data_IF_113559067826
#
_entry.id   IF_113559067826
#
_cell.length_a   1.000
_cell.length_b   1.000
_cell.length_c   1.000
_cell.angle_alpha   90.00
_cell.angle_beta   90.00
_cell.angle_gamma   90.00
#
_symmetry.space_group_name_H-M   'P 1'
#
loop_
_entity.id
_entity.type
_entity.pdbx_description
1 polymer ?
#
# COMPACT_ATOMS: atom_id res chain seq x y z
N UNK A 1 -64.65 20.56 -24.18
CA UNK A 1 -63.57 22.19 -24.11
C UNK A 1 -62.99 22.33 -22.30
N UNK A 2 -61.75 21.26 -22.35
CA UNK A 2 -60.22 22.40 -22.54
C UNK A 2 -60.20 23.26 -21.73
N UNK A 3 -58.85 22.62 -20.64
CA UNK A 3 -58.10 23.20 -20.68
C UNK A 3 -57.21 22.99 -19.28
N UNK A 4 -56.46 21.60 -18.93
CA UNK A 4 -55.15 21.77 -18.88
C UNK A 4 -54.47 22.26 -17.94
N UNK A 5 -54.21 21.51 -16.81
CA UNK A 5 -53.62 21.00 -15.35
C UNK A 5 -52.32 21.12 -16.00
N UNK A 6 -51.19 22.01 -16.15
CA UNK A 6 -50.33 22.33 -16.41
C UNK A 6 -49.45 21.46 -15.74
N UNK A 7 -48.88 20.26 -16.31
CA UNK A 7 -48.00 19.23 -15.70
C UNK A 7 -46.72 20.13 -15.35
N UNK A 8 -46.09 20.05 -14.58
CA UNK A 8 -45.03 20.41 -13.81
C UNK A 8 -43.84 19.61 -13.95
N UNK A 9 -43.68 18.99 -15.05
CA UNK A 9 -42.58 18.02 -15.17
C UNK A 9 -41.36 18.42 -14.08
N UNK A 10 -41.25 17.29 -13.53
CA UNK A 10 -40.12 17.18 -12.86
C UNK A 10 -38.94 17.34 -13.60
N UNK A 11 -38.28 18.28 -13.39
CA UNK A 11 -36.78 18.57 -14.08
C UNK A 11 -35.77 17.68 -13.46
N UNK A 12 -35.68 16.95 -14.44
CA UNK A 12 -34.53 15.49 -14.15
C UNK A 12 -33.42 16.20 -13.83
N UNK A 13 -33.19 16.57 -12.77
CA UNK A 13 -31.37 17.47 -12.35
C UNK A 13 -30.41 16.86 -13.15
N UNK A 14 -30.13 16.28 -14.55
CA UNK A 14 -28.80 15.64 -14.62
C UNK A 14 -27.62 16.54 -14.17
N UNK A 15 -27.17 15.98 -12.68
CA UNK A 15 -26.26 16.30 -11.94
C UNK A 15 -25.30 14.66 -12.06
N UNK A 16 -25.27 14.19 -13.01
CA UNK A 16 -23.95 12.70 -13.07
C UNK A 16 -22.66 13.65 -14.14
N UNK A 17 -22.78 14.48 -13.48
CA UNK A 17 -20.99 15.19 -14.14
C UNK A 17 -20.34 13.82 -13.25
N UNK A 18 -19.41 12.73 -13.82
CA UNK A 18 -19.00 11.75 -13.41
C UNK A 18 -17.76 12.24 -11.92
N UNK A 19 -18.26 11.75 -10.85
CA UNK A 19 -17.49 12.06 -9.34
C UNK A 19 -15.98 11.51 -9.36
N UNK A 20 -15.21 12.52 -10.54
CA UNK A 20 -13.53 12.66 -10.19
C UNK A 20 -12.96 12.62 -8.88
N UNK A 21 -11.94 11.52 -8.88
CA UNK A 21 -11.60 11.91 -7.59
C UNK A 21 -11.02 13.13 -6.97
N UNK A 22 -11.00 13.20 -6.18
CA UNK A 22 -10.82 14.62 -5.59
C UNK A 22 -9.10 14.98 -5.81
N UNK A 23 -8.31 15.97 -6.08
CA UNK A 23 -7.28 16.32 -6.78
C UNK A 23 -6.09 15.61 -5.78
N UNK A 24 -6.47 15.50 -4.58
CA UNK A 24 -5.18 14.84 -3.58
C UNK A 24 -5.16 13.58 -3.61
N UNK A 25 -6.43 12.59 -4.15
CA UNK A 25 -6.32 10.97 -4.25
C UNK A 25 -6.24 10.90 -6.13
N UNK A 26 -4.87 10.83 -5.96
CA UNK A 26 -4.32 10.88 -7.70
C UNK A 26 -3.12 10.46 -7.23
N UNK A 27 -2.57 9.06 -8.60
CA UNK A 27 -0.90 8.97 -8.17
C UNK A 27 -0.11 9.59 -7.96
N UNK A 28 -0.09 10.84 -8.06
CA UNK A 28 0.96 12.11 -8.34
C UNK A 28 1.05 12.15 -6.86
N UNK A 29 -0.11 12.07 -5.53
CA UNK A 29 0.26 12.43 -4.47
C UNK A 29 0.48 11.48 -3.90
N UNK A 30 0.27 10.19 -4.43
CA UNK A 30 0.58 9.13 -3.76
C UNK A 30 1.79 8.61 -3.76
N UNK A 31 2.47 9.13 -5.20
CA UNK A 31 4.45 8.89 -4.91
C UNK A 31 4.73 9.97 -4.20
N UNK A 32 4.36 11.61 -4.52
CA UNK A 32 5.41 12.55 -4.17
C UNK A 32 5.41 12.58 -2.47
N UNK A 33 4.35 12.10 -2.21
CA UNK A 33 3.93 12.63 -0.64
C UNK A 33 5.01 11.85 0.73
N UNK A 34 5.18 10.40 0.09
CA UNK A 34 6.33 9.39 0.47
C UNK A 34 7.22 9.70 0.00
N UNK A 35 7.51 10.04 -1.19
CA UNK A 35 9.35 10.18 -1.34
C UNK A 35 9.82 11.41 -0.44
N UNK A 36 8.87 12.48 -0.98
CA UNK A 36 8.98 14.20 -0.14
C UNK A 36 9.58 14.00 1.20
N UNK A 37 8.21 12.91 1.89
CA UNK A 37 8.89 12.75 3.56
C UNK A 37 10.40 11.76 3.70
N UNK A 38 10.66 11.07 2.68
CA UNK A 38 11.71 10.55 2.80
C UNK A 38 13.34 10.88 2.50
N UNK A 39 13.02 12.40 1.75
CA UNK A 39 13.77 13.00 1.50
C UNK A 39 13.76 14.13 3.02
N UNK A 40 12.80 14.62 3.05
CA UNK A 40 12.96 15.53 4.52
C UNK A 40 13.70 14.78 5.94
N UNK A 41 13.32 13.46 5.86
CA UNK A 41 13.66 12.76 6.89
C UNK A 41 15.23 12.33 6.49
N UNK A 42 15.86 12.43 5.33
CA UNK A 42 16.95 12.27 5.26
C UNK A 42 17.69 13.61 5.69
N UNK A 43 17.37 14.12 5.16
CA UNK A 43 17.93 16.17 4.82
C UNK A 43 17.93 16.57 6.41
N UNK A 44 16.77 16.44 7.24
CA UNK A 44 16.64 16.52 9.05
C UNK A 44 17.77 15.27 9.90
N UNK A 45 17.80 14.69 9.34
CA UNK A 45 18.77 13.75 9.83
C UNK A 45 20.15 14.28 9.47
N UNK A 46 20.72 14.70 8.41
CA UNK A 46 21.82 15.18 7.95
C UNK A 46 22.62 16.61 8.85
N UNK A 47 21.19 17.27 8.32
CA UNK A 47 20.97 18.83 9.36
C UNK A 47 21.26 18.38 10.65
N UNK A 48 21.17 17.82 11.55
CA UNK A 48 20.90 17.68 13.27
C UNK A 48 22.79 16.95 13.39
N UNK A 49 22.98 15.72 12.48
CA UNK A 49 24.44 15.97 12.50
C UNK A 49 25.24 17.05 12.22
N UNK A 50 25.24 17.49 10.87
CA UNK A 50 25.81 19.19 10.69
C UNK A 50 25.78 19.78 11.83
N UNK A 51 24.90 20.08 12.91
CA UNK A 51 24.49 21.47 14.04
C UNK A 51 25.06 20.53 15.33
N UNK A 52 25.81 19.40 15.12
CA UNK A 52 26.33 18.77 16.07
C UNK A 52 25.66 18.11 17.39
N UNK A 53 24.36 18.11 17.02
CA UNK A 53 23.11 17.72 17.62
C UNK A 53 22.93 16.68 18.11
N UNK A 54 23.31 15.39 17.21
CA UNK A 54 23.31 13.93 16.81
C UNK A 54 24.18 13.40 17.58
N UNK A 55 24.81 12.92 18.42
CA UNK A 55 25.54 11.86 18.43
C UNK A 55 25.82 11.21 17.75
N UNK A 56 27.30 10.76 17.69
CA UNK A 56 28.19 10.60 16.50
C UNK A 56 27.15 9.23 15.83
N UNK A 57 26.74 9.28 14.30
CA UNK A 57 26.11 8.66 13.53
C UNK A 57 26.27 7.38 13.84
N UNK A 58 25.78 6.11 14.85
CA UNK A 58 25.78 4.63 14.87
C UNK A 58 24.63 4.39 13.73
N UNK A 59 25.26 3.48 12.84
CA UNK A 59 24.36 2.99 11.73
C UNK A 59 23.12 2.02 12.31
N UNK A 60 23.57 1.77 13.88
CA UNK A 60 22.41 1.16 14.31
C UNK A 60 21.35 1.87 14.60
N UNK A 61 21.58 3.21 15.27
CA UNK A 61 20.49 4.80 15.58
C UNK A 61 19.97 4.88 14.07
N UNK A 62 20.55 5.09 12.95
CA UNK A 62 19.93 6.33 11.89
C UNK A 62 19.63 5.22 10.45
N UNK A 63 20.70 4.29 10.71
CA UNK A 63 20.51 3.28 9.41
C UNK A 63 22.00 3.72 8.62
N UNK A 64 22.46 4.55 8.50
CA UNK A 64 23.69 4.97 7.95
C UNK A 64 25.05 5.36 8.52
N UNK A 65 25.92 5.36 8.55
CA UNK A 65 26.88 5.86 9.09
C UNK A 65 27.31 7.27 8.17
N UNK A 66 27.62 6.62 6.83
CA UNK A 66 27.99 8.11 5.86
C UNK A 66 26.83 8.79 5.08
N UNK A 67 26.60 9.73 5.19
CA UNK A 67 25.22 10.04 4.72
C UNK A 67 25.83 10.34 2.50
N UNK A 68 25.30 10.11 1.95
CA UNK A 68 25.45 9.96 0.47
C UNK A 68 25.48 11.45 -0.19
N UNK A 69 26.31 11.90 -1.12
CA UNK A 69 26.86 12.83 -1.75
C UNK A 69 25.85 13.43 -2.28
N UNK A 70 24.88 14.37 -2.01
CA UNK A 70 24.07 14.69 -3.23
C UNK A 70 24.65 15.54 -4.26
N UNK A 71 24.41 14.90 -5.47
CA UNK A 71 25.45 15.26 -6.74
C UNK A 71 24.05 15.98 -7.51
N UNK A 72 24.32 17.24 -7.95
CA UNK A 72 23.50 17.83 -9.46
C UNK A 72 22.84 17.00 -10.48
N UNK A 73 24.04 16.16 -10.82
CA UNK A 73 23.36 14.72 -11.74
C UNK A 73 22.89 14.04 -11.31
N UNK A 74 23.07 13.90 -10.06
CA UNK A 74 21.95 12.58 -9.05
C UNK A 74 20.62 13.22 -8.80
N UNK A 75 20.68 14.18 -8.40
CA UNK A 75 19.24 15.07 -7.89
C UNK A 75 18.55 14.95 -9.60
N UNK A 76 19.05 15.67 -10.47
CA UNK A 76 18.72 15.35 -11.80
C UNK A 76 17.98 14.27 -12.64
N UNK A 77 18.56 13.18 -12.18
CA UNK A 77 18.10 12.21 -12.29
C UNK A 77 17.00 11.37 -11.54
N UNK A 78 16.93 11.68 -10.47
CA UNK A 78 16.00 10.88 -9.65
C UNK A 78 14.74 12.08 -9.98
N UNK A 79 14.76 13.34 -10.15
CA UNK A 79 13.76 14.13 -10.77
C UNK A 79 13.26 13.84 -11.59
N UNK A 80 14.22 13.44 -12.85
CA UNK A 80 13.63 12.56 -14.18
C UNK A 80 13.13 11.39 -14.14
N UNK A 81 13.76 10.25 -13.25
CA UNK A 81 12.75 9.10 -12.77
C UNK A 81 11.31 9.08 -12.00
N UNK A 82 11.56 9.90 -10.98
CA UNK A 82 10.33 10.00 -10.55
C UNK A 82 9.42 10.81 -11.37
N UNK A 83 9.71 11.85 -12.46
CA UNK A 83 8.87 13.03 -13.21
C UNK A 83 8.07 11.91 -13.86
N UNK A 84 8.89 11.18 -14.94
CA UNK A 84 8.88 10.12 -15.63
C UNK A 84 7.41 9.34 -14.74
N UNK A 85 7.31 8.21 -14.02
CA UNK A 85 6.82 8.24 -13.40
C UNK A 85 5.68 8.50 -13.36
N UNK A 86 5.55 9.29 -12.67
CA UNK A 86 4.23 10.26 -12.19
C UNK A 86 3.59 10.92 -13.35
N UNK A 87 4.22 11.06 -14.51
CA UNK A 87 3.43 11.96 -15.64
C UNK A 87 2.88 10.39 -16.09
N UNK A 88 3.79 9.39 -16.28
CA UNK A 88 2.88 8.01 -16.94
C UNK A 88 1.46 7.45 -16.23
N UNK A 89 2.02 7.15 -15.12
CA UNK A 89 0.93 6.50 -14.39
C UNK A 89 -0.47 8.12 -14.13
N UNK A 90 -0.09 9.60 -14.23
CA UNK A 90 -0.66 10.48 -14.43
C UNK A 90 -1.73 10.23 -15.51
N UNK A 91 -0.88 9.81 -16.48
CA UNK A 91 -1.58 9.95 -18.03
C UNK A 91 -2.42 8.44 -17.96
N UNK A 92 -1.78 7.36 -17.55
CA UNK A 92 -2.89 6.38 -17.86
C UNK A 92 -4.09 6.77 -16.91
N UNK A 93 -3.97 7.17 -15.16
CA UNK A 93 -4.98 7.64 -14.62
C UNK A 93 -6.17 8.27 -15.89
N UNK A 94 -5.91 9.49 -16.51
CA UNK A 94 -6.59 10.28 -17.06
C UNK A 94 -6.99 9.95 -18.28
N UNK A 95 -6.24 8.45 -18.59
CA UNK A 95 -7.40 7.82 -19.89
C UNK A 95 -7.73 6.80 -19.04
N UNK A 96 -8.01 6.11 -17.93
CA UNK A 96 -8.64 5.58 -17.54
C UNK A 96 -9.71 6.02 -16.77
N UNK A 97 -10.00 7.31 -16.45
CA UNK A 97 -10.66 8.25 -16.19
C UNK A 97 -11.80 8.72 -17.26
N UNK A 98 -11.05 9.12 -18.31
CA UNK A 98 -12.00 9.86 -19.45
C UNK A 98 -12.67 8.55 -20.13
N UNK A 99 -12.51 7.07 -20.09
CA UNK A 99 -13.49 6.06 -20.36
C UNK A 99 -15.03 5.89 -19.64
N UNK A 100 -15.17 6.50 -18.54
CA UNK A 100 -16.08 6.47 -17.56
C UNK A 100 -17.46 6.75 -18.16
N UNK A 101 -18.08 5.67 -18.98
CA UNK A 101 -19.82 5.83 -19.12
C UNK A 101 -20.11 4.39 -18.76
N UNK A 102 -20.37 3.69 -17.86
CA UNK A 102 -20.77 2.87 -17.89
C UNK A 102 -22.09 2.92 -16.98
N UNK A 103 -23.20 4.10 -17.16
CA UNK A 103 -23.99 4.56 -16.32
C UNK A 103 -25.08 2.89 -16.06
N UNK A 104 -24.81 2.63 -16.98
CA UNK A 104 -25.37 0.81 -16.97
C UNK A 104 -25.19 -0.08 -15.77
N UNK A 105 -23.56 -0.40 -15.28
CA UNK A 105 -22.55 -1.14 -14.55
C UNK A 105 -22.75 -0.40 -13.63
N UNK A 106 -22.32 0.85 -12.98
CA UNK A 106 -22.82 1.11 -11.77
C UNK A 106 -24.01 0.83 -10.56
N UNK A 107 -25.20 1.49 -11.72
CA UNK A 107 -26.37 1.07 -11.18
C UNK A 107 -26.23 -0.06 -10.40
N UNK A 108 -26.09 -1.62 -11.53
CA UNK A 108 -25.98 -3.12 -11.11
C UNK A 108 -25.51 -3.13 -9.69
N UNK A 109 -24.21 -2.53 -9.43
CA UNK A 109 -23.28 -2.74 -9.06
C UNK A 109 -23.36 -2.27 -7.09
N UNK A 110 -24.35 -0.99 -7.55
CA UNK A 110 -24.71 0.02 -6.11
C UNK A 110 -25.61 -0.73 -5.41
N UNK A 111 -26.48 -2.03 -5.25
CA UNK A 111 -27.69 -2.44 -4.81
C UNK A 111 -26.95 -3.24 -3.85
N UNK A 112 -27.93 -3.07 -2.17
CA UNK A 112 -27.68 -3.46 -0.95
C UNK A 112 -27.28 -5.00 -1.25
N UNK A 113 -28.08 -5.47 -2.20
CA UNK A 113 -27.83 -6.60 -2.37
C UNK A 113 -26.59 -7.48 -3.19
N UNK A 114 -25.89 -6.47 -3.62
CA UNK A 114 -24.68 -6.92 -4.70
C UNK A 114 -23.92 -6.64 -3.59
N UNK A 115 -23.71 -5.43 -2.68
CA UNK A 115 -22.30 -5.03 -1.78
C UNK A 115 -22.67 -6.20 -0.66
N UNK A 116 -23.76 -7.05 -0.04
CA UNK A 116 -23.56 -7.96 0.95
C UNK A 116 -23.32 -8.79 0.57
N UNK A 117 -22.97 -9.36 -0.97
CA UNK A 117 -22.61 -10.47 -1.40
C UNK A 117 -21.23 -10.75 -1.84
N UNK A 118 -20.87 -9.54 -2.42
CA UNK A 118 -19.70 -9.18 -2.68
C UNK A 118 -18.63 -9.00 -1.04
N UNK A 119 -19.25 -8.68 0.08
CA UNK A 119 -18.36 -9.07 1.33
C UNK A 119 -18.39 -10.09 1.75
N UNK A 120 -19.47 -10.97 1.52
CA UNK A 120 -19.25 -12.03 2.32
C UNK A 120 -18.43 -13.33 1.36
N UNK A 121 -18.52 -13.06 -0.05
CA UNK A 121 -17.58 -13.66 -1.32
C UNK A 121 -16.01 -13.57 -0.34
N UNK A 122 -15.88 -12.17 -0.09
CA UNK A 122 -14.65 -12.33 0.18
C UNK A 122 -14.20 -12.39 1.84
N UNK A 123 -15.09 -12.15 2.72
CA UNK A 123 -14.86 -12.76 3.85
C UNK A 123 -15.00 -14.13 4.08
N UNK A 124 -15.42 -15.11 3.17
CA UNK A 124 -15.81 -16.10 3.65
C UNK A 124 -13.96 -17.13 2.83
N UNK A 125 -13.38 -16.33 1.63
CA UNK A 125 -12.25 -16.49 0.74
C UNK A 125 -11.19 -16.06 2.22
N UNK A 126 -11.04 -14.99 3.13
CA UNK A 126 -10.02 -14.83 4.36
C UNK A 126 -10.40 -15.22 4.80
N UNK A 127 -11.92 -16.31 5.40
CA UNK A 127 -12.03 -17.31 6.55
C UNK A 127 -11.30 -18.66 6.36
N UNK A 128 -11.70 -19.22 5.08
CA UNK A 128 -10.54 -20.07 4.60
C UNK A 128 -9.08 -19.92 4.45
N UNK A 129 -8.45 -19.14 3.92
CA UNK A 129 -7.26 -18.56 4.00
C UNK A 129 -6.29 -18.70 5.67
N UNK A 130 -7.27 -17.81 6.50
CA UNK A 130 -6.69 -17.49 7.71
C UNK A 130 -7.04 -18.70 8.54
N UNK A 131 -7.95 -19.36 8.58
CA UNK A 131 -7.93 -20.93 9.17
C UNK A 131 -6.97 -21.60 8.83
N UNK A 132 -6.88 -22.05 6.95
CA UNK A 132 -5.70 -22.91 6.84
C UNK A 132 -4.14 -22.68 7.36
N UNK A 133 -4.09 -21.00 7.14
CA UNK A 133 -2.66 -20.28 7.54
C UNK A 133 -2.67 -21.09 9.26
N UNK A 134 -3.55 -21.01 9.87
CA UNK A 134 -3.32 -21.26 11.59
C UNK A 134 -3.52 -22.61 11.78
N UNK A 135 -3.79 -23.52 10.96
CA UNK A 135 -3.79 -25.13 11.13
C UNK A 135 -2.60 -25.24 10.87
N UNK A 136 -2.20 -24.36 9.57
CA UNK A 136 -0.69 -25.35 9.36
C UNK A 136 0.94 -24.40 10.60
N UNK A 137 0.44 -23.60 10.84
CA UNK A 137 1.08 -23.19 11.91
C UNK A 137 1.34 -23.68 13.17
N UNK A 138 0.56 -24.53 13.42
CA UNK A 138 0.31 -25.18 14.67
C UNK A 138 -0.49 -24.79 15.54
N UNK A 139 -1.34 -24.08 15.43
CA UNK A 139 -3.04 -23.54 16.13
C UNK A 139 -2.02 -21.96 16.89
N UNK A 140 -3.27 -21.49 17.53
CA UNK A 140 -3.30 -20.77 18.84
C UNK A 140 -1.77 -21.06 19.73
N UNK A 141 -1.67 -21.86 20.11
CA UNK A 141 -0.56 -22.16 21.16
C UNK A 141 0.51 -21.66 20.43
N UNK A 142 0.96 -22.01 19.47
CA UNK A 142 2.37 -21.76 19.09
C UNK A 142 2.54 -19.94 19.16
N UNK A 143 1.23 -19.08 18.41
CA UNK A 143 1.34 -17.91 17.97
C UNK A 143 1.66 -17.13 19.49
N UNK A 144 0.79 -17.99 20.74
CA UNK A 144 1.72 -17.31 22.30
C UNK A 144 2.79 -17.24 22.65
N UNK A 145 3.27 -18.56 22.16
CA UNK A 145 4.54 -18.94 22.34
C UNK A 145 5.86 -18.19 21.62
N UNK A 146 5.46 -17.73 20.76
CA UNK A 146 6.45 -16.94 19.53
C UNK A 146 6.29 -15.41 19.79
N UNK A 147 5.16 -15.15 20.37
CA UNK A 147 4.83 -13.65 21.06
C UNK A 147 5.59 -13.51 22.34
N UNK A 148 5.84 -14.70 23.04
CA UNK A 148 6.36 -14.31 24.02
C UNK A 148 7.88 -14.47 24.12
N UNK A 149 8.37 -15.43 22.88
CA UNK A 149 9.88 -15.72 22.24
C UNK A 149 10.56 -14.37 21.55
N UNK A 150 9.74 -13.64 21.13
CA UNK A 150 10.11 -12.77 20.12
C UNK A 150 10.74 -13.08 18.81
N UNK A 151 10.33 -14.37 18.41
CA UNK A 151 10.63 -15.12 16.92
C UNK A 151 9.71 -15.19 15.68
N UNK A 152 8.79 -13.66 15.78
CA UNK A 152 8.22 -13.62 14.77
C UNK A 152 8.24 -13.74 13.24
N UNK A 153 9.34 -13.70 13.02
CA UNK A 153 10.00 -14.21 11.52
C UNK A 153 9.64 -15.81 11.52
N UNK A 154 10.15 -16.61 12.53
CA UNK A 154 10.20 -17.93 12.00
C UNK A 154 8.80 -18.34 11.81
N UNK A 155 7.68 -18.02 12.01
CA UNK A 155 5.96 -17.87 11.98
C UNK A 155 5.94 -17.62 10.39
N UNK A 156 6.93 -16.79 9.85
CA UNK A 156 6.52 -16.21 8.04
C UNK A 156 7.27 -17.44 7.37
N UNK A 157 8.68 -17.68 8.08
CA UNK A 157 9.34 -18.89 7.47
C UNK A 157 8.84 -20.18 7.47
N UNK A 158 8.00 -20.32 8.33
CA UNK A 158 7.10 -22.09 8.52
C UNK A 158 6.10 -21.99 7.49
N UNK A 159 5.62 -20.83 6.92
CA UNK A 159 4.57 -20.81 5.99
C UNK A 159 5.22 -21.32 4.41
N UNK A 160 4.76 -22.11 3.59
CA UNK A 160 4.83 -22.73 2.26
C UNK A 160 5.08 -21.60 1.34
N UNK A 161 6.20 -21.52 1.05
CA UNK A 161 6.93 -20.28 -0.25
C UNK A 161 5.99 -20.21 -1.52
N UNK A 162 5.30 -20.71 -1.91
CA UNK A 162 4.67 -21.12 -3.05
C UNK A 162 3.02 -20.72 -3.42
N UNK A 163 2.44 -19.89 -4.16
CA UNK A 163 1.06 -19.69 -4.23
C UNK A 163 0.03 -21.07 -3.48
N UNK A 164 -0.53 -21.10 -2.37
CA UNK A 164 -1.69 -21.94 -1.87
C UNK A 164 -2.75 -21.35 -1.49
N UNK A 165 -3.76 -22.78 -0.69
CA UNK A 165 -4.73 -21.37 0.22
C UNK A 165 -4.72 -20.85 1.05
N UNK A 166 -3.61 -21.12 1.86
CA UNK A 166 -2.61 -19.83 2.93
C UNK A 166 -2.97 -18.42 2.29
N UNK A 167 -2.61 -17.95 0.97
CA UNK A 167 -2.81 -16.36 0.11
C UNK A 167 -4.19 -15.70 0.26
N UNK A 168 -5.40 -16.74 0.39
CA UNK A 168 -6.39 -16.67 0.29
C UNK A 168 -7.01 -15.52 1.90
N UNK A 169 -6.09 -16.33 2.91
CA UNK A 169 -5.60 -14.89 4.17
C UNK A 169 -5.65 -13.53 3.56
N UNK A 170 -5.25 -13.17 2.69
CA UNK A 170 -4.63 -11.74 2.06
C UNK A 170 -6.27 -11.19 1.85
N UNK A 171 -7.50 -11.97 0.95
CA UNK A 171 -8.82 -11.67 1.48
C UNK A 171 -9.12 -10.69 2.21
N UNK A 172 -8.95 -10.77 3.51
CA UNK A 172 -8.95 -9.91 4.90
C UNK A 172 -8.45 -8.50 4.21
N UNK A 173 -7.61 -7.52 3.59
CA UNK A 173 -7.12 -6.89 3.38
C UNK A 173 -8.55 -5.84 2.79
N UNK A 174 -8.98 -6.51 1.91
CA UNK A 174 -10.44 -5.81 1.00
C UNK A 174 -11.45 -6.19 2.21
N UNK A 175 -11.71 -7.47 3.03
CA UNK A 175 -13.33 -7.68 3.81
C UNK A 175 -13.10 -6.93 4.79
N UNK A 176 -11.83 -6.24 5.73
CA UNK A 176 -12.09 -6.06 6.95
C UNK A 176 -12.55 -4.54 6.64
N UNK A 177 -12.03 -3.40 5.57
CA UNK A 177 -12.25 -2.19 5.62
C UNK A 177 -13.56 -2.17 5.17
N UNK A 178 -14.24 -2.90 3.59
CA UNK A 178 -15.30 -3.12 3.41
C UNK A 178 -16.47 -3.19 4.04
N UNK A 179 -16.14 -4.37 5.35
CA UNK A 179 -16.78 -4.41 6.34
C UNK A 179 -17.43 -3.45 7.17
N UNK A 180 -16.31 -2.70 7.70
CA UNK A 180 -16.36 -1.79 7.72
C UNK A 180 -17.04 0.02 7.12
N UNK A 181 -16.85 -0.06 6.43
CA UNK A 181 -17.92 0.74 5.15
C UNK A 181 -19.17 0.41 5.02
N UNK A 182 -19.71 -0.58 5.32
CA UNK A 182 -21.00 -1.59 4.81
C UNK A 182 -21.79 -1.73 6.32
N UNK A 183 -21.06 -1.59 7.43
CA UNK A 183 -21.47 -1.44 8.99
C UNK A 183 -22.03 -0.29 9.01
N UNK A 184 -21.37 0.68 8.51
CA UNK A 184 -21.25 1.92 8.87
C UNK A 184 -22.81 2.31 8.01
N UNK A 185 -22.81 2.21 6.59
CA UNK A 185 -24.04 2.22 5.42
C UNK A 185 -25.17 1.34 6.25
N UNK A 186 -25.40 0.50 6.97
CA UNK A 186 -26.26 -0.24 8.03
C UNK A 186 -26.78 -1.71 6.93
N UNK A 187 -25.68 -1.82 5.71
CA UNK A 187 -25.92 -3.01 5.10
C UNK A 187 -26.07 -4.09 5.73
N UNK A 188 -25.21 -4.27 6.51
CA UNK A 188 -24.93 -5.63 7.08
C UNK A 188 -24.48 -5.56 8.78
N UNK A 189 -24.42 -6.15 9.77
CA UNK A 189 -24.42 -6.34 11.42
C UNK A 189 -23.10 -6.15 11.98
N UNK A 190 -23.20 -5.75 12.68
CA UNK A 190 -22.16 -5.44 13.67
C UNK A 190 -21.10 -6.67 13.86
N UNK A 191 -21.45 -8.10 14.06
CA UNK A 191 -20.73 -9.22 14.39
C UNK A 191 -19.95 -9.30 13.15
N UNK A 192 -20.60 -9.14 11.72
CA UNK A 192 -20.12 -9.51 10.65
C UNK A 192 -18.57 -8.89 9.96
N UNK A 193 -18.84 -7.33 10.35
CA UNK A 193 -17.76 -6.73 10.51
C UNK A 193 -16.22 -6.84 11.71
N UNK A 194 -16.95 -7.24 12.79
CA UNK A 194 -16.21 -7.24 13.63
C UNK A 194 -15.34 -9.05 13.56
N UNK A 195 -15.92 -9.80 13.01
CA UNK A 195 -15.09 -11.14 12.24
C UNK A 195 -14.06 -10.62 11.23
N UNK A 196 -14.59 -9.82 10.30
CA UNK A 196 -13.63 -9.33 8.91
C UNK A 196 -12.42 -8.84 9.71
N UNK A 197 -12.60 -8.09 10.92
CA UNK A 197 -11.62 -7.31 11.47
C UNK A 197 -10.82 -8.17 12.18
N UNK A 198 -11.28 -8.90 13.06
CA UNK A 198 -10.75 -10.04 13.90
C UNK A 198 -9.48 -11.16 12.95
N UNK A 199 -9.95 -11.18 11.71
CA UNK A 199 -9.52 -11.96 10.54
C UNK A 199 -8.36 -11.06 9.91
N UNK A 200 -8.55 -9.93 9.91
CA UNK A 200 -7.35 -9.22 9.77
C UNK A 200 -6.48 -9.03 10.71
N UNK A 201 -6.78 -9.04 11.99
CA UNK A 201 -5.67 -8.45 13.11
C UNK A 201 -4.87 -10.11 12.62
N UNK A 202 -5.73 -10.96 12.94
CA UNK A 202 -5.23 -12.44 12.98
C UNK A 202 -3.67 -12.57 11.62
N UNK A 203 -4.15 -12.30 10.90
CA UNK A 203 -3.67 -12.14 8.96
C UNK A 203 -2.49 -11.39 9.59
N UNK A 204 -2.57 -10.18 9.78
CA UNK A 204 -1.50 -8.93 10.44
C UNK A 204 -0.17 -9.65 11.35
N UNK A 205 -0.63 -10.10 12.24
CA UNK A 205 0.33 -11.35 13.17
C UNK A 205 0.83 -12.00 12.45
N UNK A 206 0.59 -12.50 11.37
CA UNK A 206 1.40 -13.14 10.54
C UNK A 206 2.09 -13.08 9.82
N UNK A 207 1.20 -11.88 8.71
CA UNK A 207 2.37 -11.40 7.92
C UNK A 207 2.81 -9.65 7.84
N UNK A 208 2.93 -9.35 9.41
CA UNK A 208 3.85 -8.87 9.49
C UNK A 208 3.87 -6.90 9.73
N UNK A 209 3.17 -6.32 8.86
CA UNK A 209 2.45 -5.06 9.02
C UNK A 209 1.89 -4.39 7.41
N UNK A 210 2.21 -5.23 6.32
CA UNK A 210 1.74 -4.82 4.77
C UNK A 210 0.04 -4.79 4.82
N UNK A 211 -0.27 -6.02 5.01
CA UNK A 211 -1.96 -6.34 5.03
C UNK A 211 -2.49 -5.04 5.94
N UNK A 212 -2.54 -4.37 6.77
CA UNK A 212 -2.49 -3.29 7.43
C UNK A 212 -2.55 -1.95 6.89
N UNK A 213 -1.70 -1.90 6.52
CA UNK A 213 -1.43 -0.26 5.48
C UNK A 213 -1.93 -0.52 4.66
N UNK A 214 -2.11 -1.42 3.94
CA UNK A 214 -2.97 -1.40 2.19
C UNK A 214 -4.29 -1.65 2.32
N UNK A 215 -4.95 -2.10 3.87
CA UNK A 215 -6.15 -2.34 4.29
C UNK A 215 -6.89 -1.12 4.51
N UNK A 216 -5.55 -0.22 5.09
CA UNK A 216 -6.34 1.28 5.35
C UNK A 216 -6.35 2.13 4.00
N UNK A 217 -5.52 1.95 3.34
CA UNK A 217 -5.36 2.51 1.90
C UNK A 217 -6.66 2.24 1.08
N UNK A 218 -7.50 0.99 1.04
CA UNK A 218 -8.66 0.49 0.86
C UNK A 218 -9.76 1.04 1.35
N UNK A 219 -9.78 1.15 2.53
CA UNK A 219 -10.66 1.81 3.58
C UNK A 219 -10.78 3.37 2.78
N UNK A 220 -9.46 3.86 2.88
CA UNK A 220 -9.59 5.30 2.51
C UNK A 220 -10.43 5.12 1.03
N UNK A 221 -9.93 4.66 0.33
CA UNK A 221 -10.60 4.52 -1.51
C UNK A 221 -12.31 4.76 -1.11
N UNK A 222 -12.65 3.12 -0.19
CA UNK A 222 -14.13 3.39 -0.33
C UNK A 222 -14.81 4.66 0.59
N UNK A 223 -13.80 5.08 1.37
CA UNK A 223 -14.34 6.55 2.52
C UNK A 223 -14.72 7.83 0.94
N UNK A 224 -13.50 7.69 0.08
CA UNK A 224 -13.46 9.33 -1.00
C UNK A 224 -14.44 8.74 -2.27
N UNK A 225 -14.92 7.77 -2.35
CA UNK A 225 -15.99 7.38 -3.18
C UNK A 225 -17.00 7.26 -2.99
N UNK A 226 -17.57 7.21 -1.16
CA UNK A 226 -18.70 6.71 -0.86
C UNK A 226 -19.03 8.40 -0.04
N UNK A 227 -18.12 9.56 -0.40
CA UNK A 227 -18.40 11.05 0.29
C UNK A 227 -19.60 11.71 -0.82
N UNK A 228 -20.72 11.93 -0.65
CA UNK A 228 -21.25 12.64 -0.98
C UNK A 228 -20.44 14.46 -0.75
N UNK A 229 -20.88 15.26 -2.43
CA UNK A 229 -20.19 16.58 -2.28
C UNK A 229 -21.18 17.04 -0.64
N UNK A 230 -20.52 17.55 0.34
CA UNK A 230 -21.32 18.26 1.06
C UNK A 230 -21.00 19.49 0.59
N UNK A 231 -22.34 20.35 0.63
CA UNK A 231 -22.06 21.53 1.10
C UNK A 231 -21.07 22.68 1.70
N UNK A 232 -20.90 23.35 1.84
CA UNK A 232 -19.67 24.15 2.67
C UNK A 232 -20.47 24.40 4.12
N UNK A 233 -20.89 23.20 4.70
CA UNK A 233 -21.20 23.94 6.04
C UNK A 233 -20.10 24.13 7.22
N UNK A 234 -19.86 24.99 7.27
CA UNK A 234 -18.98 25.45 8.16
C UNK A 234 -19.16 24.82 9.84
N UNK A 235 -18.74 24.26 10.44
CA UNK A 235 -18.38 23.40 11.61
C UNK A 235 -17.69 22.32 11.55
N UNK A 236 -17.42 21.41 10.80
CA UNK A 236 -16.47 19.84 10.96
C UNK A 236 -15.00 19.76 11.04
N UNK A 237 -14.47 20.97 10.51
CA UNK A 237 -13.04 20.67 10.54
C UNK A 237 -12.21 20.27 11.60
N UNK A 238 -12.73 21.03 12.62
CA UNK A 238 -11.86 20.46 13.90
C UNK A 238 -11.86 19.07 14.15
N UNK A 239 -13.88 18.25 14.32
CA UNK A 239 -13.56 17.13 14.61
C UNK A 239 -13.16 16.17 13.45
N UNK A 240 -12.80 16.57 12.22
CA UNK A 240 -11.93 15.47 11.60
C UNK A 240 -10.42 15.68 11.77
N UNK A 241 -10.01 17.03 12.25
CA UNK A 241 -8.87 16.89 12.64
C UNK A 241 -8.42 16.36 13.95
N UNK A 242 -9.14 16.59 14.99
CA UNK A 242 -9.24 15.23 16.63
C UNK A 242 -9.46 13.82 15.94
N UNK A 243 -10.41 13.47 14.67
CA UNK A 243 -10.34 12.24 14.70
C UNK A 243 -9.14 11.54 13.92
N UNK A 244 -8.13 12.35 12.75
CA UNK A 244 -7.06 12.21 12.26
C UNK A 244 -5.74 12.02 13.49
N UNK A 245 -5.75 12.86 14.36
CA UNK A 245 -4.65 13.02 15.39
C UNK A 245 -4.88 11.53 16.53
N UNK A 246 -6.15 11.26 16.80
CA UNK A 246 -6.23 9.98 17.47
C UNK A 246 -5.80 8.79 16.74
N UNK A 247 -6.58 8.89 15.07
CA UNK A 247 -5.63 7.52 14.22
C UNK A 247 -4.40 7.67 14.46
N UNK A 248 -4.08 8.80 14.34
CA UNK A 248 -1.72 9.30 14.18
C UNK A 248 -1.71 8.51 15.92
N UNK A 249 -2.00 8.93 16.51
CA UNK A 249 -1.84 8.85 17.96
C UNK A 249 -1.87 7.39 18.21
N UNK A 250 -3.01 6.60 17.68
CA UNK A 250 -3.46 5.14 18.28
C UNK A 250 -2.55 4.28 17.53
N UNK A 251 -2.20 4.63 16.21
CA UNK A 251 -1.45 3.95 15.13
C UNK A 251 0.10 4.62 15.42
N UNK A 252 0.28 5.11 15.75
CA UNK A 252 2.08 5.46 16.56
C UNK A 252 2.33 4.74 17.68
N UNK A 253 1.14 4.48 18.61
CA UNK A 253 1.38 3.52 20.10
C UNK A 253 1.59 2.51 19.70
N UNK A 254 0.58 2.15 19.05
CA UNK A 254 0.73 0.54 18.28
C UNK A 254 1.79 -0.29 17.70
N UNK A 255 1.88 0.95 16.95
CA UNK A 255 3.88 0.75 16.03
C UNK A 255 4.94 1.00 17.08
N UNK A 256 4.74 1.72 18.32
CA UNK A 256 5.63 1.83 19.34
C UNK A 256 5.77 0.74 20.40
N UNK A 257 4.71 0.04 20.70
CA UNK A 257 4.57 -1.59 21.47
C UNK A 257 4.95 -2.36 20.58
N UNK A 258 4.46 -2.41 19.27
CA UNK A 258 5.15 -3.69 18.52
C UNK A 258 6.35 -3.60 17.95
N UNK A 259 7.53 -2.36 17.87
CA UNK A 259 9.02 -1.93 17.87
C UNK A 259 9.67 -2.73 19.14
N UNK A 260 9.05 -1.85 20.48
CA UNK A 260 9.56 -2.29 21.65
C UNK A 260 9.55 -3.96 21.74
N UNK A 261 8.52 -4.93 21.11
CA UNK A 261 8.59 -6.41 21.23
C UNK A 261 9.67 -7.04 19.69
N UNK A 262 9.79 -6.22 19.43
CA UNK A 262 10.43 -6.78 18.05
C UNK A 262 12.12 -6.35 18.18
N UNK A 263 12.26 -4.72 18.70
CA UNK A 263 13.67 -4.31 18.13
C UNK A 263 14.17 -3.77 19.79
N UNK A 264 13.73 -3.94 20.75
CA UNK A 264 13.63 -3.40 21.84
C UNK A 264 15.55 -3.59 22.22
N UNK A 265 15.88 -5.02 21.55
CA UNK A 265 17.23 -5.13 22.32
C UNK A 265 18.31 -4.50 21.58
N UNK A 266 18.25 -4.67 20.01
CA UNK A 266 19.10 -3.99 19.21
C UNK A 266 19.43 -1.89 19.94
N UNK A 267 17.72 -2.08 20.06
CA UNK A 267 18.10 -0.51 20.49
C UNK A 267 19.20 -0.06 22.07
N UNK A 268 18.76 -1.18 22.42
CA UNK A 268 19.23 -1.08 23.72
C UNK A 268 21.45 -1.35 23.69
N UNK A 269 21.39 -2.20 22.86
CA UNK A 269 22.92 -2.48 22.92
C UNK A 269 23.41 -1.53 22.12
N UNK A 270 22.81 -0.41 21.35
CA UNK A 270 23.02 0.82 21.30
C UNK A 270 22.67 2.20 21.82
N UNK A 271 22.65 1.90 23.05
CA UNK A 271 22.32 2.81 24.14
C UNK A 271 20.97 3.51 24.43
N UNK A 272 19.85 2.98 23.88
CA UNK A 272 18.50 3.66 23.79
C UNK A 272 17.89 3.10 24.60
N UNK A 273 17.57 3.37 26.06
CA UNK A 273 16.77 2.57 26.89
C UNK A 273 15.06 3.24 26.42
N UNK A 274 15.04 4.15 25.93
CA UNK A 274 13.33 4.89 26.09
C UNK A 274 12.52 4.44 24.29
N UNK A 275 11.10 3.79 25.01
CA UNK A 275 10.81 2.79 23.90
C UNK A 275 10.14 4.22 22.56
N UNK A 276 9.62 5.43 23.29
CA UNK A 276 9.51 6.19 22.48
C UNK A 276 10.82 6.69 21.63
N UNK A 277 12.22 6.67 22.33
CA UNK A 277 12.94 7.24 21.27
C UNK A 277 13.19 5.98 20.41
N UNK A 278 12.92 5.03 20.40
CA UNK A 278 13.59 3.64 19.85
C UNK A 278 12.78 3.76 18.28
N UNK A 279 11.44 4.25 18.64
CA UNK A 279 10.42 4.10 17.56
C UNK A 279 10.25 5.81 17.13
N UNK A 280 11.20 6.41 17.29
CA UNK A 280 11.55 7.76 16.26
C UNK A 280 12.37 7.27 15.94
N UNK A 281 13.66 6.64 16.46
CA UNK A 281 14.76 6.75 15.37
C UNK A 281 14.29 5.01 14.61
N UNK A 282 13.76 4.39 14.60
CA UNK A 282 12.96 3.07 13.46
C UNK A 282 12.51 3.88 12.53
N UNK A 283 11.73 4.84 13.23
CA UNK A 283 11.01 5.85 12.34
C UNK A 283 11.23 6.80 11.43
N UNK A 284 12.19 7.21 11.50
CA UNK A 284 13.25 8.41 11.01
C UNK A 284 14.44 7.06 10.08
N UNK A 285 14.86 6.49 10.63
CA UNK A 285 16.05 5.58 9.56
C UNK A 285 15.38 4.80 8.56
N UNK A 286 13.81 4.04 9.26
CA UNK A 286 13.07 3.89 7.71
C UNK A 286 12.51 4.90 6.94
N UNK A 287 12.60 6.18 7.35
CA UNK A 287 12.04 6.94 5.83
C UNK A 287 13.42 7.42 5.11
N UNK A 288 14.42 7.81 6.21
CA UNK A 288 15.32 8.42 5.69
C UNK A 288 16.45 7.18 4.50
N UNK A 289 16.64 6.38 5.29
CA UNK A 289 17.84 5.01 4.48
C UNK A 289 17.08 5.12 2.89
N UNK A 290 15.62 4.81 2.61
CA UNK A 290 15.61 5.34 0.94
C UNK A 290 15.74 5.92 0.37
N UNK A 291 15.74 7.84 0.82
CA UNK A 291 16.42 8.62 0.38
C UNK A 291 17.85 8.50 0.44
N UNK A 292 18.41 7.90 1.23
CA UNK A 292 20.26 7.43 1.38
C UNK A 292 20.59 6.71 0.14
N UNK A 293 19.67 5.43 0.15
CA UNK A 293 20.11 4.89 -1.02
C UNK A 293 20.39 5.64 -2.59
N UNK A 294 19.11 5.85 -2.88
CA UNK A 294 18.71 6.25 -4.28
C UNK A 294 19.79 7.29 -4.22
N UNK A 295 19.74 8.36 -3.74
CA UNK A 295 21.07 9.62 -3.75
C UNK A 295 22.53 8.86 -3.74
N UNK A 296 23.01 8.04 -3.71
CA UNK A 296 23.94 7.27 -3.90
C UNK A 296 24.04 6.78 -4.75
N UNK A 297 23.23 5.83 -5.34
CA UNK A 297 22.90 4.90 -6.41
C UNK A 297 23.05 5.95 -7.75
N UNK A 298 22.71 7.01 -7.59
CA UNK A 298 22.01 8.18 -9.00
C UNK A 298 23.17 8.65 -8.87
N UNK A 299 24.06 9.03 -7.89
CA UNK A 299 25.29 9.78 -8.15
C UNK A 299 26.25 8.84 -8.63
N UNK A 300 26.27 7.05 -8.27
CA UNK A 300 27.03 6.69 -8.99
C UNK A 300 26.84 6.28 -10.22
N UNK A 301 25.63 6.34 -10.80
CA UNK A 301 25.06 6.03 -12.03
C UNK A 301 25.68 7.47 -12.84
N UNK A 302 25.51 8.85 -12.63
CA UNK A 302 25.74 9.73 -13.04
C UNK A 302 27.34 10.24 -13.42
N UNK A 303 28.15 9.98 -12.25
CA UNK A 303 29.39 9.70 -12.43
C UNK A 303 29.95 8.78 -13.67
N UNK A 304 28.95 8.14 -13.54
CA UNK A 304 30.11 6.40 -14.17
C UNK A 304 30.54 5.64 -13.74
N UNK A 305 30.87 5.60 -12.13
CA UNK A 305 31.14 5.22 -11.66
C UNK A 305 30.44 3.38 -11.21
N UNK A 306 29.49 3.46 -11.71
CA UNK A 306 28.54 2.14 -11.35
C UNK A 306 27.62 2.15 -13.06
N UNK A 307 27.84 1.18 -13.86
CA UNK A 307 26.88 1.18 -14.65
C UNK A 307 26.30 -0.35 -14.98
N UNK A 308 25.01 -0.68 -15.03
CA UNK A 308 24.18 -1.75 -15.20
C UNK A 308 23.66 -1.28 -16.13
N UNK A 309 23.97 -2.01 -17.71
CA UNK A 309 22.61 -2.01 -18.62
C UNK A 309 21.68 -2.64 -18.66
N UNK A 310 21.44 -3.90 -17.72
CA UNK A 310 20.74 -4.74 -17.47
C UNK A 310 20.43 -5.03 -19.62
N UNK A 311 19.97 -6.44 -19.40
CA UNK A 311 19.41 -7.37 -21.39
C UNK A 311 17.74 -6.89 -21.45
N UNK A 312 17.69 -6.26 -22.72
CA UNK A 312 15.83 -6.32 -22.47
C UNK A 312 15.20 -7.23 -21.97
N UNK A 313 15.40 -8.73 -22.54
CA UNK A 313 14.35 -10.12 -22.34
C UNK A 313 14.55 -9.83 -20.87
N UNK A 314 16.03 -10.24 -19.88
CA UNK A 314 15.98 -10.43 -18.80
C UNK A 314 15.70 -9.35 -17.66
N UNK A 315 15.60 -8.50 -17.96
CA UNK A 315 14.86 -6.56 -17.21
C UNK A 315 13.81 -7.45 -17.33
N UNK A 316 12.59 -7.99 -18.16
CA UNK A 316 11.19 -8.35 -18.29
C UNK A 316 10.99 -8.62 -16.46
N UNK A 317 11.67 -9.32 -16.21
CA UNK A 317 11.68 -9.83 -14.86
C UNK A 317 11.17 -9.19 -13.61
N UNK A 318 11.64 -7.70 -13.86
CA UNK A 318 11.23 -6.43 -13.21
C UNK A 318 9.72 -6.12 -12.99
N UNK A 319 8.93 -6.97 -13.53
CA UNK A 319 7.55 -6.73 -13.82
C UNK A 319 6.63 -8.00 -13.75
N UNK A 320 7.20 -8.88 -13.82
CA UNK A 320 6.85 -10.47 -13.70
C UNK A 320 6.34 -10.57 -12.59
N UNK A 321 5.35 -11.04 -12.46
CA UNK A 321 4.62 -11.56 -11.62
C UNK A 321 5.17 -12.65 -10.42
N UNK A 322 5.48 -12.14 -9.63
CA UNK A 322 6.42 -13.16 -8.35
C UNK A 322 5.85 -14.42 -7.99
N UNK A 323 5.11 -14.87 -8.23
CA UNK A 323 4.61 -16.00 -8.35
C UNK A 323 5.06 -17.35 -9.74
N UNK A 324 5.39 -16.39 -10.76
CA UNK A 324 5.25 -16.70 -12.16
C UNK A 324 7.35 -17.17 -11.61
N UNK A 325 8.15 -16.53 -10.78
CA UNK A 325 9.51 -16.25 -10.29
C UNK A 325 9.61 -17.35 -9.67
N UNK A 326 10.29 -18.26 -10.12
CA UNK A 326 10.31 -19.79 -9.38
C UNK A 326 11.42 -19.98 -8.16
N UNK A 327 12.16 -18.98 -8.12
CA UNK A 327 13.42 -18.99 -7.41
C UNK A 327 12.61 -17.42 -6.15
N UNK A 328 12.16 -18.55 -5.37
CA UNK A 328 12.26 -17.86 -3.89
C UNK A 328 13.01 -17.30 -3.07
N UNK A 329 13.74 -15.91 -3.16
CA UNK A 329 14.73 -16.12 -1.92
C UNK A 329 14.22 -15.26 -0.65
N UNK A 330 14.56 -16.07 0.10
CA UNK A 330 14.31 -16.61 1.66
C UNK A 330 14.12 -15.10 2.34
N UNK A 331 13.71 -14.23 3.21
CA UNK A 331 13.24 -13.66 3.91
C UNK A 331 14.79 -13.31 4.26
N UNK A 332 15.18 -14.36 4.90
CA UNK A 332 16.67 -14.12 5.81
C UNK A 332 17.91 -13.97 4.25
N UNK A 333 17.51 -14.48 2.97
CA UNK A 333 18.30 -14.23 1.71
C UNK A 333 18.05 -12.76 1.42
N UNK A 334 17.11 -11.64 2.26
CA UNK A 334 16.70 -10.85 1.55
C UNK A 334 17.35 -9.56 2.08
N UNK A 335 18.31 -9.51 2.67
CA UNK A 335 19.40 -8.63 3.36
C UNK A 335 20.44 -8.26 1.68
N UNK A 336 20.17 -7.17 1.87
CA UNK A 336 21.22 -6.60 0.33
C UNK A 336 21.83 -6.17 1.00
N UNK A 337 23.57 -5.93 0.73
CA UNK A 337 24.37 -5.53 1.71
C UNK A 337 24.80 -4.06 0.64
N UNK A 338 25.80 -3.49 1.23
CA UNK A 338 26.66 -2.52 0.31
C UNK A 338 26.62 -2.96 -1.26
N UNK A 339 27.43 -4.26 -1.20
CA UNK A 339 28.22 -4.36 -2.46
C UNK A 339 27.12 -5.31 -4.17
N UNK A 340 25.52 -5.11 -3.38
CA UNK A 340 24.24 -4.86 -4.40
C UNK A 340 24.34 -3.96 -4.75
N UNK A 341 24.95 -2.53 -4.44
CA UNK A 341 24.97 -1.49 -5.00
C UNK A 341 25.99 -0.55 -5.21
N UNK A 342 27.15 -1.72 -5.69
CA UNK A 342 28.71 -1.76 -5.75
C UNK A 342 29.21 -0.50 -4.78
N UNK A 343 29.21 -1.10 -3.73
CA UNK A 343 29.72 -0.17 -2.31
C UNK A 343 29.47 1.47 -2.62
N UNK A 344 28.71 2.25 -3.29
CA UNK A 344 27.63 3.38 -3.79
C UNK A 344 27.17 3.86 -2.87
N UNK A 345 27.10 3.22 -1.40
CA UNK A 345 26.12 3.27 -0.74
C UNK A 345 26.26 2.71 0.80
N UNK A 346 26.49 3.54 2.01
CA UNK A 346 26.67 3.08 3.66
C UNK A 346 25.26 2.79 4.15
N UNK A 347 24.96 1.51 4.33
CA UNK A 347 23.23 1.35 5.30
C UNK A 347 23.61 0.25 6.00
N UNK A 348 22.78 0.33 7.07
CA UNK A 348 22.43 -1.17 7.78
C UNK A 348 22.39 -2.57 7.21
N UNK A 349 22.68 -3.29 7.10
CA UNK A 349 22.18 -4.55 6.58
C UNK A 349 20.71 -5.46 6.86
N UNK A 350 20.52 -4.35 8.41
CA UNK A 350 19.36 -4.91 8.76
C UNK A 350 17.97 -4.08 8.04
N UNK A 351 18.14 -2.96 7.59
CA UNK A 351 17.51 -2.68 6.69
C UNK A 351 16.76 -3.36 5.08
N UNK A 352 15.93 -4.02 5.22
CA UNK A 352 14.95 -4.91 4.10
C UNK A 352 14.71 -4.15 3.00
N UNK A 353 14.71 -2.85 3.30
CA UNK A 353 14.12 -2.08 2.07
C UNK A 353 14.60 -0.74 1.38
N UNK A 354 15.32 -0.28 0.54
CA UNK A 354 16.54 0.07 0.46
C UNK A 354 15.87 1.12 -0.31
N UNK A 355 15.45 1.06 -2.30
CA UNK A 355 14.52 1.59 -2.87
C UNK A 355 14.29 1.29 -4.03
N UNK A 356 13.09 1.59 -4.68
CA UNK A 356 12.74 0.80 -5.73
C UNK A 356 13.97 1.51 -7.12
N UNK A 357 14.11 2.40 -7.33
CA UNK A 357 14.67 3.03 -8.19
C UNK A 357 16.38 2.25 -8.15
N UNK A 358 16.97 2.06 -6.71
CA UNK A 358 18.24 1.71 -6.63
C UNK A 358 18.07 0.56 -6.68
N UNK A 359 17.13 -0.74 -5.99
CA UNK A 359 16.99 -2.08 -6.72
C UNK A 359 16.65 -2.67 -7.61
N UNK A 360 15.50 -1.65 -8.59
CA UNK A 360 15.54 -2.11 -9.90
C UNK A 360 16.76 -1.84 -11.00
N UNK A 361 17.85 -1.13 -10.78
CA UNK A 361 18.65 -0.53 -11.30
C UNK A 361 19.80 -1.24 -11.29
N UNK A 362 19.71 -1.98 -9.59
CA UNK A 362 21.11 -3.37 -9.18
C UNK A 362 20.31 -4.18 -9.91
N UNK A 363 19.38 -5.12 -10.35
CA UNK A 363 19.11 -5.94 -10.75
C UNK A 363 18.77 -5.89 -12.04
N UNK A 364 18.16 -5.19 -12.55
CA UNK A 364 17.67 -5.02 -14.26
C UNK A 364 18.35 -4.24 -14.94
N UNK A 365 19.30 -3.15 -14.27
CA UNK A 365 19.40 -1.82 -15.28
C UNK A 365 18.83 -1.03 -15.58
N UNK A 366 19.02 -0.37 -16.60
CA UNK A 366 18.50 0.86 -17.02
C UNK A 366 17.01 0.41 -17.64
N UNK A 367 17.29 -1.12 -18.38
CA UNK A 367 15.84 -1.49 -19.06
C UNK A 367 14.92 -1.78 -18.40
N UNK A 368 14.92 -1.77 -16.78
CA UNK A 368 14.17 -2.23 -15.87
C UNK A 368 13.59 -1.12 -15.36
N UNK A 369 13.95 -0.24 -15.07
CA UNK A 369 13.96 1.75 -14.99
C UNK A 369 12.69 1.82 -15.78
N UNK A 370 12.83 1.53 -17.46
CA UNK A 370 11.80 1.93 -18.52
C UNK A 370 10.31 0.80 -18.07
N UNK A 371 10.54 -0.45 -17.95
CA UNK A 371 9.47 -1.17 -17.93
C UNK A 371 8.95 -0.97 -16.56
N UNK A 372 9.22 -0.85 -15.42
CA UNK A 372 8.98 0.04 -13.86
C UNK A 372 7.79 1.27 -14.46
N UNK A 373 8.75 1.88 -15.10
CA UNK A 373 7.71 3.25 -15.50
C UNK A 373 6.52 2.87 -16.40
N UNK A 374 6.45 2.32 -17.14
CA UNK A 374 5.32 1.61 -18.44
C UNK A 374 4.27 0.74 -17.09
N UNK A 375 4.89 0.09 -16.34
CA UNK A 375 4.09 -0.67 -15.58
C UNK A 375 3.29 0.40 -14.23
N UNK A 376 3.82 0.87 -14.11
CA UNK A 376 3.10 2.39 -13.20
C UNK A 376 2.17 3.01 -13.82
N UNK A 377 2.33 3.11 -15.20
CA UNK A 377 1.70 3.85 -16.09
C UNK A 377 -0.06 2.78 -16.33
N UNK A 378 0.55 1.43 -16.16
CA UNK A 378 -0.67 0.71 -16.46
C UNK A 378 -1.46 0.38 -15.10
N UNK A 379 -0.86 1.10 -14.06
CA UNK A 379 -1.52 1.21 -12.62
C UNK A 379 -2.19 2.32 -12.63
N UNK A 380 -1.89 3.12 -12.91
CA UNK A 380 -2.40 4.62 -12.90
C UNK A 380 -3.76 4.52 -13.73
N UNK A 381 -3.91 3.51 -15.14
CA UNK A 381 -5.14 3.39 -15.64
C UNK A 381 -5.83 2.45 -14.95
N UNK A 382 -5.28 1.26 -14.29
CA UNK A 382 -6.36 0.28 -13.86
C UNK A 382 -6.86 0.71 -12.40
N UNK A 383 -5.85 1.77 -11.74
CA UNK A 383 -6.40 2.71 -10.73
C UNK A 383 -7.99 3.50 -10.80
N UNK A 384 -8.20 4.52 -11.94
CA UNK A 384 -8.91 5.33 -12.33
C UNK A 384 -10.04 3.95 -12.95
N UNK A 385 -9.99 3.20 -13.47
CA UNK A 385 -10.83 1.85 -13.92
C UNK A 385 -11.27 1.09 -12.90
N UNK A 386 -10.56 0.89 -11.75
CA UNK A 386 -11.38 0.22 -10.75
C UNK A 386 -12.19 1.21 -9.63
N UNK A 387 -11.69 2.87 -9.86
CA UNK A 387 -12.03 3.43 -8.65
C UNK A 387 -13.30 4.07 -9.64
N UNK A 388 -13.87 3.86 -10.43
CA UNK A 388 -14.93 4.65 -11.45
C UNK A 388 -16.65 3.61 -11.07
N UNK A 389 -15.89 2.12 -10.31
CA UNK A 389 -17.47 1.04 -9.86
C UNK A 389 -18.04 1.88 -8.97
N UNK A 390 -19.13 0.96 -7.72
CA UNK A 390 -19.61 1.02 -7.48
C UNK A 390 -18.43 1.28 -5.67
N UNK A 391 -19.10 1.66 -4.66
CA UNK A 391 -17.64 2.43 -3.66
C UNK A 391 -17.12 0.84 -3.03
N UNK A 392 -18.05 -0.07 -3.30
CA UNK A 392 -17.60 -1.74 -3.09
C UNK A 392 -16.32 -1.82 -3.86
N UNK A 393 -16.41 -1.99 -5.05
CA UNK A 393 -15.55 -2.49 -5.78
C UNK A 393 -14.58 -0.92 -5.54
N UNK A 394 -14.66 0.02 -5.53
CA UNK A 394 -13.74 1.19 -5.90
C UNK A 394 -12.93 0.84 -4.87
N UNK A 395 -13.14 0.35 -3.73
CA UNK A 395 -12.31 0.12 -2.56
C UNK A 395 -11.22 -0.40 -2.82
N UNK A 396 -11.14 -1.51 -3.41
CA UNK A 396 -9.82 -2.26 -4.22
C UNK A 396 -9.08 -1.28 -5.11
N UNK A 397 -9.05 -0.02 -5.69
CA UNK A 397 -8.53 0.67 -6.37
C UNK A 397 -7.40 0.94 -5.21
N UNK A 398 -7.93 0.70 -3.73
CA UNK A 398 -6.55 1.17 -2.09
C UNK A 398 -5.71 0.25 -2.74
N UNK A 399 -5.54 -0.93 -3.15
CA UNK A 399 -4.85 -2.02 -3.24
C UNK A 399 -3.34 -0.86 -4.22
N UNK A 400 -4.24 -0.23 -5.27
CA UNK A 400 -3.22 0.23 -6.42
C UNK A 400 -2.60 1.36 -5.57
N UNK A 401 -3.60 2.16 -4.96
CA UNK A 401 -2.78 2.81 -4.28
C UNK A 401 -2.17 3.03 -3.52
N UNK A 402 -1.99 2.00 -2.95
CA UNK A 402 -0.40 1.91 -1.89
C UNK A 402 0.22 1.02 -2.88
N UNK A 403 0.28 0.46 -3.56
CA UNK A 403 1.32 0.68 -4.77
C UNK A 403 2.04 1.40 -5.15
N UNK A 404 1.48 2.95 -5.43
CA UNK A 404 1.86 4.04 -5.53
C UNK A 404 2.38 4.74 -4.30
N UNK A 405 1.90 4.34 -2.83
CA UNK A 405 2.63 4.43 -1.90
C UNK A 405 4.02 4.39 -1.35
N UNK A 406 4.18 3.18 -2.26
CA UNK A 406 5.56 2.31 -1.63
C UNK A 406 6.33 2.34 -2.54
N UNK A 407 6.14 3.44 -3.31
CA UNK A 407 7.27 3.19 -4.66
C UNK A 407 8.44 3.56 -4.76
N UNK A 408 8.84 4.57 -3.34
CA UNK A 408 9.76 4.94 -2.82
C UNK A 408 10.73 3.83 -2.29
N UNK A 409 10.06 2.94 -1.90
CA UNK A 409 10.82 1.85 -1.24
C UNK A 409 10.90 0.53 -1.71
N UNK A 410 9.82 0.40 -2.18
CA UNK A 410 10.07 -1.39 -2.73
C UNK A 410 8.58 -1.18 -3.64
N UNK A 411 8.62 -2.26 -4.91
CA UNK A 411 8.14 -2.33 -5.90
C UNK A 411 7.17 -3.89 -5.47
N UNK A 412 5.79 -3.43 -5.33
CA UNK A 412 4.87 -4.21 -4.48
C UNK A 412 3.89 -4.75 -5.68
N UNK A 413 4.37 -3.84 -7.53
CA UNK A 413 2.83 -3.75 -7.83
C UNK A 413 2.72 -4.95 -8.33
N UNK A 414 4.27 -5.68 -8.84
CA UNK A 414 4.21 -7.56 -9.62
C UNK A 414 4.25 -8.42 -8.51
N UNK A 415 4.07 -8.29 -7.01
CA UNK A 415 4.03 -9.12 -5.78
C UNK A 415 2.38 -9.96 -6.57
N UNK A 416 2.61 -10.81 -6.08
CA UNK A 416 1.76 -12.33 -6.19
C UNK A 416 0.18 -11.61 -5.44
N UNK A 417 0.61 -10.82 -4.23
CA UNK A 417 -0.75 -10.38 -3.47
C UNK A 417 -1.39 -9.32 -4.13
N UNK A 418 -0.95 -8.58 -4.83
CA UNK A 418 -1.31 -7.30 -5.38
C UNK A 418 -2.44 -7.59 -6.73
N UNK A 419 -1.74 -8.75 -7.53
CA UNK A 419 -2.07 -9.45 -8.78
C UNK A 419 -3.75 -10.46 -7.66
N UNK A 420 -3.68 -10.98 -7.12
CA UNK A 420 -4.51 -11.75 -5.93
C UNK A 420 -5.53 -11.26 -5.56
N UNK A 421 -5.38 -10.38 -5.32
CA UNK A 421 -6.18 -9.17 -4.65
C UNK A 421 -7.36 -8.09 -5.60
N UNK A 422 -6.56 -7.70 -7.18
CA UNK A 422 -7.32 -7.68 -8.18
C UNK A 422 -7.94 -8.78 -8.65
N UNK A 423 -7.38 -9.82 -9.10
CA UNK A 423 -8.23 -10.88 -9.54
C UNK A 423 -9.14 -11.27 -8.90
N UNK A 424 -9.14 -11.33 -6.96
CA UNK A 424 -9.89 -11.41 -6.06
C UNK A 424 -11.41 -10.77 -6.02
N UNK A 425 -11.35 -9.50 -6.70
CA UNK A 425 -11.74 -8.12 -7.18
C UNK A 425 -12.87 -8.34 -8.11
N UNK A 426 -11.92 -8.98 -9.08
CA UNK A 426 -12.68 -9.30 -10.68
C UNK A 426 -13.66 -10.42 -10.23
N UNK A 427 -13.35 -11.77 -9.51
CA UNK A 427 -13.97 -12.65 -9.60
C UNK A 427 -15.20 -12.60 -8.41
N UNK A 428 -14.75 -11.88 -7.24
CA UNK A 428 -16.01 -11.55 -6.44
C UNK A 428 -17.11 -10.69 -7.22
N UNK A 429 -16.25 -9.77 -7.65
CA UNK A 429 -17.60 -9.22 -8.60
C UNK A 429 -18.58 -10.00 -9.97
N UNK A 430 -17.80 -10.54 -10.25
CA UNK A 430 -18.66 -11.08 -11.84
C UNK A 430 -19.54 -12.33 -10.78
N UNK A 431 -19.01 -13.00 -9.80
CA UNK A 431 -19.78 -13.85 -8.67
C UNK A 431 -21.13 -13.57 -7.98
N UNK A 432 -20.67 -12.10 -7.48
CA UNK A 432 -21.94 -11.23 -7.10
C UNK A 432 -22.87 -11.07 -8.17
N UNK A 433 -22.84 -10.43 -9.19
CA UNK A 433 -23.37 -10.02 -10.72
C UNK A 433 -24.47 -10.98 -11.43
N UNK A 434 -23.91 -12.35 -10.83
CA UNK A 434 -24.53 -13.39 -11.28
C UNK A 434 -25.43 -14.00 -11.31
N UNK A 435 -25.79 -13.53 -10.10
CA UNK A 435 -27.08 -14.43 -8.98
C UNK A 435 -28.31 -13.50 -8.99
N UNK A 436 -29.37 -13.86 -9.31
CA UNK A 436 -30.69 -12.73 -9.23
C UNK A 436 -30.78 -12.82 -7.93
N UNK A 437 -31.14 -11.65 -7.65
CA UNK A 437 -32.06 -10.72 -6.39
C UNK A 437 -32.94 -11.69 -5.78
N UNK A 438 -33.49 -12.30 -4.98
CA UNK A 438 -34.75 -13.04 -4.35
C UNK A 438 -35.74 -11.55 -4.33
N UNK A 439 -37.41 -12.50 -5.12
CA UNK A 439 -38.14 -11.41 -5.30
C UNK A 439 -38.31 -10.43 -4.27
N UNK A 440 -38.27 -10.31 -3.37
CA UNK A 440 -38.15 -9.50 -2.11
C UNK A 440 -37.57 -8.32 -1.87
N UNK A 441 -36.35 -8.40 -3.08
CA UNK A 441 -36.01 -6.93 -2.88
C UNK A 441 -35.62 -6.51 -4.41
N UNK A 442 -36.88 -6.44 -5.30
CA UNK A 442 -36.72 -6.58 -6.66
C UNK A 442 -37.44 -4.85 -6.55
N UNK A 443 -37.89 -3.96 -5.61
CA UNK A 443 -38.61 -2.92 -5.21
C UNK A 443 -37.58 -1.88 -5.55
#
# INVERSE_FOLDING_TARGET
MTTTATGLDPVVRDTDAPRLAPAWFRPAVFILAPVTASFLAWWGLVATRELGLAGTMSEALNGFSTPANATGGGIALLLLWYGAIVMVSTVGFLLGAQRTRPLLGTERTNTSWFERRYFFILLAAGAIGVGYAFMRVGGIAAIVESLSEQTANDFSNALSGFAGPQTLRYATILAAPIGVHLWRKKVIGWPYMVAAVLLLVANAMIASRLALMMACAVYLAAWVRSREPRSPASGSRARTWVAVALIVLTGFAVLTALNYFRNANYYREAGVSNPVAMNLYQTGAYLAVPAQVQLGVSTAVMSGAWENQGGPVTSLDAIQPTFLQFNKVAKDDSWKQASVYGYSVSFAGNFFTNSVFADIYSEYGSWGWLYTIVAYGFAGYAFARIFSFSPVIAASSGVVAYCFLEVWRVQILSYGIVVFLLLLTAGSALLAARVRPPRAERV
#
